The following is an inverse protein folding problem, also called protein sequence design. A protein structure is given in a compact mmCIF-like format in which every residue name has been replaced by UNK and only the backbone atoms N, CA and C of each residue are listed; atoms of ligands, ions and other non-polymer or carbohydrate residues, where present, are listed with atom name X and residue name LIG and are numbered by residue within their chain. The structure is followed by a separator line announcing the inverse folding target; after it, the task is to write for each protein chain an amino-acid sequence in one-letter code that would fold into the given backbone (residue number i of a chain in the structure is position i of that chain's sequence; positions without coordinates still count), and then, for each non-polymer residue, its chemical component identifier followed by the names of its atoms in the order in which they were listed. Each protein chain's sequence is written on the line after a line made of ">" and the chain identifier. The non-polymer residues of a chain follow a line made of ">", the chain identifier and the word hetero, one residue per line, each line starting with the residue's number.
data_IF_001894897413
#
_entry.id   IF_001894897413
#
_cell.length_a   1.000
_cell.length_b   1.000
_cell.length_c   1.000
_cell.angle_alpha   90.00
_cell.angle_beta   90.00
_cell.angle_gamma   90.00
#
_symmetry.space_group_name_H-M   'P 1'
#
loop_
_entity.id
_entity.type
_entity.pdbx_description
1 polymer ?
#
# COMPACT_ATOMS: atom_id res chain seq x y z
N UNK A 1 -32.83 -2.42 -8.71
CA UNK A 1 -31.31 -1.75 -8.13
C UNK A 1 -30.55 -3.05 -8.43
N UNK A 2 -29.66 -2.62 -9.21
CA UNK A 2 -28.57 -4.12 -9.77
C UNK A 2 -27.64 -3.59 -8.11
N UNK A 3 -27.76 -4.99 -6.99
CA UNK A 3 -26.04 -4.17 -5.55
C UNK A 3 -24.95 -5.14 -6.18
N UNK A 4 -24.07 -4.83 -6.19
CA UNK A 4 -22.65 -4.53 -6.37
C UNK A 4 -21.66 -4.88 -5.33
N UNK A 5 -20.78 -6.22 -5.03
CA UNK A 5 -19.94 -6.21 -3.55
C UNK A 5 -18.63 -6.21 -4.58
N UNK A 6 -17.86 -5.64 -3.69
CA UNK A 6 -16.21 -5.75 -3.96
C UNK A 6 -15.46 -6.15 -3.10
N UNK A 7 -14.63 -7.31 -2.89
CA UNK A 7 -13.53 -7.37 -2.60
C UNK A 7 -12.55 -7.28 -2.61
N UNK A 8 -11.14 -5.68 -1.81
CA UNK A 8 -10.19 -5.85 -2.58
C UNK A 8 -9.02 -6.26 -1.93
N UNK A 9 -8.26 -6.79 -2.43
CA UNK A 9 -7.01 -7.76 -1.82
C UNK A 9 -5.59 -6.81 -2.09
N UNK A 10 -4.64 -6.71 -1.65
CA UNK A 10 -3.42 -7.00 -1.91
C UNK A 10 -2.82 -5.37 -1.34
N UNK A 11 -2.38 -4.43 -2.09
CA UNK A 11 -1.93 -3.30 -1.72
C UNK A 11 -2.29 -2.12 -1.77
N UNK A 12 -1.51 -0.99 -1.15
CA UNK A 12 -2.77 0.33 -1.40
C UNK A 12 -2.73 0.62 -2.56
N UNK A 13 -2.00 0.46 -3.43
CA UNK A 13 -2.00 0.71 -5.01
C UNK A 13 -3.39 -0.28 -5.79
N UNK A 14 -3.49 -1.36 -5.55
CA UNK A 14 -5.11 -2.11 -5.73
C UNK A 14 -6.21 -1.34 -5.07
N UNK A 15 -5.89 -0.84 -3.93
CA UNK A 15 -7.13 -0.42 -3.46
C UNK A 15 -7.68 0.64 -3.60
N UNK A 16 -6.74 1.85 -4.27
CA UNK A 16 -7.24 2.94 -5.38
C UNK A 16 -7.60 2.51 -6.31
N UNK A 17 -7.17 1.45 -7.26
CA UNK A 17 -7.73 0.55 -8.21
C UNK A 17 -8.92 0.73 -8.13
N UNK A 18 -9.31 -0.31 -6.91
CA UNK A 18 -11.03 -0.79 -6.20
C UNK A 18 -11.80 0.16 -6.02
N UNK A 19 -10.98 1.73 -5.36
CA UNK A 19 -12.24 3.06 -5.15
C UNK A 19 -12.47 3.47 -6.64
N UNK A 20 -12.00 3.18 -7.14
CA UNK A 20 -11.85 4.18 -9.06
C UNK A 20 -13.18 3.16 -9.63
N UNK A 21 -13.17 2.06 -9.29
CA UNK A 21 -14.28 0.87 -9.90
C UNK A 21 -15.32 0.87 -9.25
N UNK A 22 -15.07 1.51 -7.66
CA UNK A 22 -16.50 1.58 -6.96
C UNK A 22 -17.15 2.99 -7.67
N UNK A 23 -16.53 4.00 -8.00
CA UNK A 23 -16.99 5.42 -8.44
C UNK A 23 -17.35 4.92 -9.88
N UNK A 24 -16.83 4.56 -10.50
CA UNK A 24 -17.56 4.24 -12.18
C UNK A 24 -18.80 3.15 -11.95
N UNK A 25 -18.88 2.31 -10.91
CA UNK A 25 -20.38 1.85 -10.81
C UNK A 25 -21.56 2.27 -10.17
N UNK A 26 -21.19 3.40 -9.31
CA UNK A 26 -21.90 3.70 -8.70
C UNK A 26 -22.48 5.42 -9.55
N UNK A 27 -21.81 5.82 -10.81
CA UNK A 27 -22.24 6.69 -11.77
C UNK A 27 -22.80 6.31 -12.89
N UNK A 28 -22.90 4.96 -13.15
CA UNK A 28 -23.50 3.69 -14.08
C UNK A 28 -24.56 3.31 -13.12
N UNK A 29 -25.41 3.49 -11.97
CA UNK A 29 -26.00 3.34 -11.30
C UNK A 29 -26.64 1.93 -10.55
N UNK A 30 -24.88 1.20 -10.35
CA UNK A 30 -25.06 0.37 -9.18
C UNK A 30 -25.48 0.77 -8.11
N UNK A 31 -26.12 -0.01 -7.50
CA UNK A 31 -26.13 0.12 -5.79
C UNK A 31 -24.80 -0.39 -4.87
N UNK A 32 -23.84 -0.39 -4.23
CA UNK A 32 -22.84 -0.74 -3.72
C UNK A 32 -23.61 -1.85 -2.04
N UNK A 33 -22.87 -3.09 -1.86
CA UNK A 33 -23.26 -3.45 -0.68
C UNK A 33 -21.96 -3.91 -0.08
N UNK A 34 -21.62 -3.88 1.20
CA UNK A 34 -20.61 -4.89 1.74
C UNK A 34 -21.17 -5.91 2.48
N UNK A 35 -22.24 -6.57 1.74
CA UNK A 35 -22.86 -7.91 2.34
C UNK A 35 -22.67 -8.77 1.26
N UNK A 36 -21.85 -9.32 1.15
CA UNK A 36 -21.39 -10.37 0.16
C UNK A 36 -22.81 -11.06 -0.46
N UNK A 37 -23.65 -11.90 0.99
CA UNK A 37 -24.95 -12.88 0.19
C UNK A 37 -26.03 -11.71 -0.21
N UNK A 38 -25.90 -10.54 -0.41
CA UNK A 38 -27.17 -9.90 -0.86
C UNK A 38 -25.98 -8.98 -2.01
N UNK A 39 -25.31 -9.04 -2.48
CA UNK A 39 -24.24 -9.13 -3.76
C UNK A 39 -25.37 -9.67 -5.57
N UNK A 40 -25.47 -9.48 -5.95
CA UNK A 40 -26.03 -9.06 -7.49
C UNK A 40 -24.81 -9.46 -8.24
N UNK A 41 -23.96 -8.92 -8.18
CA UNK A 41 -22.38 -9.08 -8.78
C UNK A 41 -21.46 -9.10 -7.86
N UNK A 42 -20.24 -9.90 -7.52
CA UNK A 42 -19.60 -10.05 -6.99
C UNK A 42 -17.99 -9.18 -7.87
N UNK A 43 -17.07 -8.80 -7.20
CA UNK A 43 -16.24 -8.05 -7.87
C UNK A 43 -14.99 -8.56 -6.88
N UNK A 44 -14.10 -9.14 -7.41
CA UNK A 44 -12.89 -9.41 -6.76
C UNK A 44 -11.17 -8.92 -7.10
N UNK A 45 -11.06 -7.98 -6.67
CA UNK A 45 -9.98 -7.24 -7.19
C UNK A 45 -8.43 -7.87 -6.62
N UNK A 46 -7.64 -8.02 -7.32
CA UNK A 46 -6.87 -9.43 -6.68
C UNK A 46 -5.58 -9.03 -6.86
N UNK A 47 -4.54 -9.85 -6.21
CA UNK A 47 -2.97 -9.42 -6.01
C UNK A 47 -2.40 -10.52 -6.61
N UNK A 48 -1.76 -10.32 -7.79
CA UNK A 48 -0.47 -11.22 -8.22
C UNK A 48 0.73 -11.27 -8.44
N UNK A 49 1.42 -10.25 -7.19
CA UNK A 49 2.46 -9.78 -6.79
C UNK A 49 3.66 -11.25 -6.77
N UNK A 50 3.07 -11.68 -5.60
CA UNK A 50 4.00 -12.84 -4.59
C UNK A 50 3.14 -13.89 -4.71
N UNK A 51 3.50 -15.52 -4.38
CA UNK A 51 2.83 -16.82 -4.34
C UNK A 51 1.99 -16.20 -2.92
N UNK A 52 2.52 -16.18 -2.19
CA UNK A 52 1.40 -16.04 -0.45
C UNK A 52 0.09 -14.71 -0.89
N UNK A 53 0.13 -13.85 -1.78
CA UNK A 53 -0.74 -13.59 -2.32
C UNK A 53 -1.91 -13.64 -3.60
N UNK A 54 -0.96 -14.63 -4.52
CA UNK A 54 -1.72 -15.76 -5.80
C UNK A 54 -2.79 -16.61 -4.68
N UNK A 55 -2.12 -16.91 -3.41
CA UNK A 55 -2.82 -18.07 -2.78
C UNK A 55 -3.79 -16.95 -2.26
N UNK A 56 -3.79 -16.38 -1.54
CA UNK A 56 -4.97 -15.39 -1.00
C UNK A 56 -6.15 -15.08 -1.79
N UNK A 57 -5.58 -14.65 -3.04
CA UNK A 57 -6.64 -14.40 -4.04
C UNK A 57 -7.38 -15.00 -4.70
N UNK A 58 -6.64 -16.35 -4.86
CA UNK A 58 -7.19 -17.39 -5.21
C UNK A 58 -8.54 -18.13 -4.54
N UNK A 59 -8.08 -18.47 -3.00
CA UNK A 59 -9.45 -18.70 -2.03
C UNK A 59 -10.39 -18.14 -2.04
N UNK A 60 -9.71 -16.36 -2.04
CA UNK A 60 -10.99 -15.41 -2.32
C UNK A 60 -11.96 -15.40 -3.55
N UNK A 61 -11.56 -15.99 -4.81
CA UNK A 61 -12.24 -16.32 -5.70
C UNK A 61 -12.73 -17.37 -5.78
N UNK A 62 -12.58 -18.33 -5.12
CA UNK A 62 -13.42 -19.60 -4.61
C UNK A 62 -14.46 -19.65 -3.90
N UNK A 63 -14.41 -18.79 -2.73
CA UNK A 63 -15.33 -18.37 -1.57
C UNK A 63 -16.35 -17.06 -2.11
N UNK A 64 -16.12 -16.53 -3.15
CA UNK A 64 -16.92 -15.55 -3.76
C UNK A 64 -17.73 -16.69 -4.64
N UNK A 65 -16.86 -17.42 -5.86
CA UNK A 65 -17.85 -18.59 -6.22
C UNK A 65 -18.65 -19.57 -5.95
N UNK A 66 -18.51 -19.58 -4.39
CA UNK A 66 -19.72 -20.13 -3.70
C UNK A 66 -20.89 -19.65 -3.60
N UNK A 67 -21.05 -18.12 -3.77
CA UNK A 67 -22.20 -16.87 -3.54
C UNK A 67 -23.13 -17.21 -4.84
N UNK A 68 -22.28 -17.76 -6.04
CA UNK A 68 -23.50 -18.37 -6.71
C UNK A 68 -24.21 -19.71 -6.90
N UNK A 69 -23.84 -20.33 -5.81
CA UNK A 69 -24.84 -21.85 -5.87
C UNK A 69 -25.51 -21.27 -4.92
N UNK A 70 -25.27 -20.39 -3.80
CA UNK A 70 -26.47 -20.32 -2.34
C UNK A 70 -27.37 -18.88 -2.47
N UNK A 71 -27.09 -18.39 -3.32
CA UNK A 71 -28.08 -16.92 -3.30
C UNK A 71 -27.87 -16.33 -4.38
N UNK A 72 -27.79 -14.86 -4.23
CA UNK A 72 -28.37 -13.28 -4.84
C UNK A 72 -27.52 -13.62 -6.03
N UNK A 73 -26.14 -13.66 -5.80
CA UNK A 73 -25.00 -13.52 -6.41
C UNK A 73 -25.19 -14.53 -8.21
N UNK A 74 -25.25 -13.50 -8.94
CA UNK A 74 -25.47 -13.69 -10.50
C UNK A 74 -24.21 -13.86 -11.73
N UNK A 75 -23.25 -12.79 -10.69
CA UNK A 75 -21.99 -12.89 -11.69
C UNK A 75 -20.77 -12.77 -10.55
N UNK A 76 -19.52 -13.51 -11.19
CA UNK A 76 -18.16 -13.32 -10.51
C UNK A 76 -17.78 -12.76 -11.34
N UNK A 77 -16.76 -11.58 -11.08
CA UNK A 77 -15.63 -10.71 -11.78
C UNK A 77 -14.58 -10.86 -11.04
N UNK A 78 -13.29 -11.39 -11.55
CA UNK A 78 -12.01 -11.12 -11.25
C UNK A 78 -11.50 -9.98 -11.68
N UNK A 79 -10.73 -9.21 -10.95
CA UNK A 79 -9.82 -7.99 -11.65
C UNK A 79 -8.57 -8.02 -11.13
N UNK A 80 -7.56 -6.78 -11.46
CA UNK A 80 -6.34 -6.52 -10.56
C UNK A 80 -5.42 -7.27 -11.48
N UNK A 81 -4.17 -7.57 -10.38
CA UNK A 81 -2.95 -7.74 -10.78
C UNK A 81 -2.67 -9.45 -11.46
N UNK A 82 -3.80 -10.16 -11.08
CA UNK A 82 -3.52 -11.76 -10.87
C UNK A 82 -4.05 -11.69 -12.14
N UNK A 83 -5.82 -11.68 -12.20
CA UNK A 83 -6.26 -11.15 -13.72
C UNK A 83 -4.77 -10.61 -14.56
N UNK A 84 -4.48 -9.94 -14.66
CA UNK A 84 -3.50 -9.20 -15.73
C UNK A 84 -2.26 -10.08 -16.28
N UNK A 85 -1.82 -10.90 -14.97
CA UNK A 85 -0.97 -12.07 -15.41
C UNK A 85 -1.17 -13.23 -16.00
N UNK A 86 -2.66 -13.97 -15.52
CA UNK A 86 -2.61 -15.16 -15.79
C UNK A 86 -4.14 -15.11 -15.96
N UNK A 87 -4.86 -14.52 -16.76
CA UNK A 87 -6.30 -14.60 -17.89
C UNK A 87 -6.70 -15.42 -18.33
N UNK A 88 -5.65 -15.84 -19.29
CA UNK A 88 -5.52 -17.22 -19.91
C UNK A 88 -5.26 -18.38 -19.42
N UNK A 89 -4.76 -18.64 -18.33
CA UNK A 89 -4.74 -19.81 -17.16
C UNK A 89 -6.24 -19.70 -16.52
N UNK A 90 -6.38 -18.73 -15.80
CA UNK A 90 -7.47 -19.04 -14.42
C UNK A 90 -8.52 -18.67 -15.11
N UNK A 91 -8.66 -18.61 -16.74
CA UNK A 91 -10.22 -18.71 -17.31
C UNK A 91 -10.47 -20.31 -17.68
N UNK A 92 -9.62 -20.84 -17.88
CA UNK A 92 -9.44 -22.27 -17.57
C UNK A 92 -9.78 -23.11 -16.07
N UNK A 93 -9.15 -22.77 -15.34
CA UNK A 93 -8.93 -22.98 -14.25
C UNK A 93 -10.19 -22.86 -12.89
N UNK A 94 -10.76 -21.66 -13.59
CA UNK A 94 -11.79 -21.19 -12.48
C UNK A 94 -13.29 -20.70 -13.32
N UNK A 95 -14.04 -21.86 -13.46
CA UNK A 95 -14.87 -21.55 -15.03
C UNK A 95 -15.93 -21.07 -14.46
N UNK A 96 -16.30 -20.56 -12.64
CA UNK A 96 -17.27 -20.11 -11.99
C UNK A 96 -17.48 -18.47 -12.41
N UNK A 97 -15.90 -18.10 -13.06
CA UNK A 97 -16.17 -16.63 -13.43
C UNK A 97 -16.28 -16.49 -14.36
N UNK A 98 -17.59 -15.14 -14.29
CA UNK A 98 -18.37 -14.87 -15.71
C UNK A 98 -16.89 -13.87 -16.07
N UNK A 99 -16.34 -13.32 -15.71
CA UNK A 99 -15.47 -12.37 -16.64
C UNK A 99 -13.82 -11.68 -15.72
N UNK A 100 -12.44 -11.92 -16.46
CA UNK A 100 -11.14 -11.20 -15.84
C UNK A 100 -11.08 -10.11 -16.54
N UNK A 101 -10.57 -9.48 -15.83
CA UNK A 101 -10.72 -7.63 -16.42
C UNK A 101 -9.05 -7.21 -15.88
N UNK A 102 -8.20 -7.08 -16.93
CA UNK A 102 -6.93 -6.63 -15.96
C UNK A 102 -6.95 -4.94 -15.94
N UNK A 103 -5.77 -4.76 -15.41
CA UNK A 103 -5.01 -3.22 -14.83
C UNK A 103 -5.84 -2.02 -15.55
N UNK A 104 -5.41 -2.69 -17.05
CA UNK A 104 -5.82 -1.30 -18.55
C UNK A 104 -7.29 -1.31 -18.17
N UNK A 105 -8.00 -2.06 -18.18
CA UNK A 105 -9.60 -2.38 -18.45
C UNK A 105 -10.43 -1.86 -17.10
N UNK A 106 -9.95 -1.24 -15.82
CA UNK A 106 -10.75 -1.21 -15.07
C UNK A 106 -11.93 0.01 -14.98
N UNK A 107 -11.32 0.18 -16.12
CA UNK A 107 -12.25 1.92 -16.12
C UNK A 107 -13.76 1.30 -16.95
N UNK A 108 -13.82 0.46 -17.56
CA UNK A 108 -14.78 -0.60 -17.95
C UNK A 108 -15.70 -1.44 -17.33
N UNK A 109 -15.31 -1.18 -15.92
CA UNK A 109 -16.01 -2.68 -15.50
C UNK A 109 -17.86 -2.33 -14.75
N UNK A 110 -18.10 -0.92 -15.42
CA UNK A 110 -19.85 -0.87 -15.27
C UNK A 110 -20.24 -1.16 -16.78
N UNK A 111 -19.46 -1.04 -17.92
CA UNK A 111 -19.61 -1.88 -19.03
C UNK A 111 -20.02 -3.08 -19.10
N UNK A 112 -18.84 -3.83 -18.52
CA UNK A 112 -19.01 -5.66 -18.32
C UNK A 112 -19.73 -6.06 -17.16
N UNK A 113 -20.30 -5.53 -16.13
CA UNK A 113 -21.08 -5.57 -15.24
C UNK A 113 -22.56 -5.63 -16.02
N UNK A 114 -22.56 -4.55 -16.70
CA UNK A 114 -24.15 -3.94 -17.15
C UNK A 114 -24.60 -5.18 -18.90
N UNK A 115 -23.57 -5.74 -19.25
CA UNK A 115 -23.11 -7.21 -20.47
C UNK A 115 -23.45 -8.16 -19.29
N UNK A 116 -22.96 -8.80 -18.10
CA UNK A 116 -23.24 -9.95 -17.72
C UNK A 116 -24.54 -10.21 -17.21
N UNK A 117 -25.46 -8.68 -17.13
CA UNK A 117 -26.66 -8.96 -16.24
C UNK A 117 -27.69 -8.98 -17.50
N UNK A 118 -27.23 -8.25 -19.40
CA UNK A 118 -28.01 -8.55 -20.10
C UNK A 118 -28.30 -9.80 -20.49
N UNK A 119 -26.64 -10.80 -20.59
CA UNK A 119 -26.33 -11.89 -20.90
C UNK A 119 -27.32 -12.79 -19.86
N UNK A 120 -28.09 -12.41 -19.00
CA UNK A 120 -28.98 -13.20 -17.62
C UNK A 120 -30.43 -12.35 -17.93
N UNK A 121 -30.70 -11.78 -18.34
CA UNK A 121 -31.97 -11.26 -18.69
C UNK A 121 -32.24 -11.18 -20.44
N UNK A 122 -31.71 -11.43 -20.77
CA UNK A 122 -32.07 -12.01 -22.38
C UNK A 122 -33.33 -11.18 -22.43
N UNK A 123 -32.51 -9.13 -23.18
CA UNK A 123 -32.87 -8.79 -24.26
C UNK A 123 -32.88 -7.19 -23.40
N UNK A 124 -31.84 -6.05 -23.41
CA UNK A 124 -32.23 -5.00 -24.06
C UNK A 124 -31.06 -4.81 -24.52
N UNK A 125 -30.92 -3.54 -25.10
CA UNK A 125 -29.51 -2.73 -25.98
C UNK A 125 -29.83 -1.64 -24.69
N UNK A 126 -28.73 -1.28 -24.58
CA UNK A 126 -28.14 0.24 -24.56
C UNK A 126 -26.96 0.96 -24.18
N UNK A 127 -26.63 1.63 -25.25
CA UNK A 127 -25.03 2.12 -25.31
C UNK A 127 -24.75 3.35 -24.20
N UNK A 128 -23.54 3.43 -23.55
CA UNK A 128 -23.19 4.19 -22.82
C UNK A 128 -22.42 5.50 -23.45
N UNK A 129 -22.78 6.77 -22.71
CA UNK A 129 -21.17 7.72 -23.55
C UNK A 129 -20.85 7.52 -22.78
N UNK A 130 -19.24 8.27 -23.59
CA UNK A 130 -17.60 8.51 -23.20
C UNK A 130 -17.74 9.44 -22.00
N UNK A 131 -17.11 9.52 -20.84
CA UNK A 131 -17.08 9.88 -19.43
C UNK A 131 -16.39 11.23 -19.24
N UNK A 132 -17.10 11.80 -18.15
CA UNK A 132 -15.78 13.13 -17.18
C UNK A 132 -15.50 12.33 -16.46
N UNK A 133 -14.37 12.87 -15.58
CA UNK A 133 -14.19 12.32 -14.55
C UNK A 133 -15.19 11.90 -13.55
N UNK A 134 -14.44 10.56 -12.87
CA UNK A 134 -15.32 9.76 -12.27
C UNK A 134 -14.95 10.12 -10.89
N UNK A 135 -15.41 10.43 -9.66
CA UNK A 135 -15.18 10.72 -8.40
C UNK A 135 -14.89 9.24 -7.58
N UNK A 136 -14.13 9.26 -7.29
CA UNK A 136 -13.31 7.84 -6.16
C UNK A 136 -14.34 8.26 -4.88
N UNK A 137 -14.56 6.51 -4.84
CA UNK A 137 -15.06 6.22 -3.71
C UNK A 137 -14.35 5.46 -2.31
N UNK A 138 -14.37 5.82 -1.23
CA UNK A 138 -13.23 5.64 -0.57
C UNK A 138 -13.63 4.41 0.24
N UNK A 139 -13.33 2.93 0.44
CA UNK A 139 -13.41 2.16 1.08
C UNK A 139 -12.62 1.88 2.54
N UNK A 140 -11.76 2.53 2.57
CA UNK A 140 -11.20 3.28 4.24
C UNK A 140 -12.16 4.19 5.08
N UNK A 141 -11.67 4.09 6.46
CA UNK A 141 -12.15 5.28 6.71
C UNK A 141 -11.87 6.68 6.23
N UNK A 142 -13.33 7.31 6.58
CA UNK A 142 -13.21 8.82 5.33
C UNK A 142 -12.06 9.78 5.86
N UNK A 143 -11.11 9.52 7.24
CA UNK A 143 -10.40 10.40 7.35
C UNK A 143 -8.38 10.27 6.82
N UNK A 144 -8.38 9.24 6.26
CA UNK A 144 -7.12 9.43 5.22
C UNK A 144 -7.75 8.28 4.09
N UNK A 145 -6.59 8.69 2.64
CA UNK A 145 -7.39 8.47 1.84
C UNK A 145 -5.39 7.96 1.30
N UNK A 146 -5.73 6.86 0.25
CA UNK A 146 -4.30 6.79 -0.76
C UNK A 146 -4.26 7.67 -1.67
N UNK A 147 -3.20 8.16 -2.48
CA UNK A 147 -4.03 8.77 -3.03
C UNK A 147 -2.04 8.43 -4.41
N UNK A 148 -2.50 7.95 -5.64
CA UNK A 148 -1.70 6.77 -6.81
C UNK A 148 -1.34 8.22 -7.41
N UNK A 149 -0.25 8.72 -7.34
CA UNK A 149 0.66 9.57 -8.06
C UNK A 149 1.41 8.97 -9.72
N UNK A 150 1.45 7.77 -9.41
CA UNK A 150 1.77 7.36 -11.05
C UNK A 150 1.27 5.75 -11.02
N UNK A 151 1.38 5.05 -11.67
CA UNK A 151 1.18 3.58 -12.31
C UNK A 151 2.63 2.98 -13.36
N UNK A 152 2.65 1.74 -12.83
CA UNK A 152 3.92 0.94 -13.45
C UNK A 152 5.26 1.37 -12.74
N UNK A 153 6.27 0.83 -13.97
CA UNK A 153 7.39 0.85 -12.94
C UNK A 153 8.42 0.91 -14.10
N UNK A 154 9.78 1.47 -14.24
CA UNK A 154 11.08 1.71 -15.48
C UNK A 154 11.95 0.62 -14.41
N UNK A 155 11.83 0.96 -13.30
CA UNK A 155 13.16 -0.34 -12.43
C UNK A 155 13.18 -1.68 -13.26
N UNK A 156 14.28 -2.34 -13.14
CA UNK A 156 14.01 -3.66 -13.67
C UNK A 156 14.85 -4.35 -12.30
N UNK A 157 14.74 -4.29 -11.45
CA UNK A 157 14.62 -5.67 -10.35
C UNK A 157 14.45 -6.57 -10.49
N UNK A 158 15.14 -7.59 -10.14
CA UNK A 158 15.43 -8.82 -11.53
C UNK A 158 14.81 -9.94 -10.73
N UNK A 159 14.10 -9.77 -9.63
CA UNK A 159 13.37 -10.12 -8.83
C UNK A 159 11.28 -9.80 -8.58
N UNK A 160 11.35 -8.87 -9.68
CA UNK A 160 9.88 -7.71 -9.14
C UNK A 160 9.30 -8.35 -10.69
N UNK A 161 8.22 -8.60 -10.74
CA UNK A 161 6.60 -8.52 -11.72
C UNK A 161 6.31 -7.27 -12.16
N UNK A 162 5.95 -6.39 -11.59
CA UNK A 162 5.65 -5.11 -11.52
C UNK A 162 5.67 -4.68 -12.85
N UNK A 163 6.75 -4.74 -13.81
CA UNK A 163 7.04 -4.24 -14.93
C UNK A 163 6.06 -4.75 -16.08
N UNK A 164 5.93 -6.00 -15.61
CA UNK A 164 5.36 -7.29 -16.76
C UNK A 164 4.01 -7.11 -16.42
N UNK A 165 3.43 -6.40 -15.25
CA UNK A 165 1.62 -6.58 -14.56
C UNK A 165 1.45 -5.07 -14.81
N UNK A 166 2.24 -3.98 -14.40
CA UNK A 166 1.48 -2.65 -14.37
C UNK A 166 2.57 -2.00 -15.30
N UNK A 167 2.87 -2.67 -16.43
CA UNK A 167 3.57 -1.76 -17.78
C UNK A 167 4.73 -0.87 -17.27
N UNK A 168 5.10 0.28 -18.08
CA UNK A 168 6.31 1.22 -18.04
C UNK A 168 5.33 2.37 -16.97
N UNK A 169 6.24 3.24 -16.46
CA UNK A 169 6.44 4.15 -15.75
C UNK A 169 5.21 5.00 -16.15
N UNK A 170 4.43 5.38 -15.95
CA UNK A 170 2.91 6.69 -15.82
C UNK A 170 2.88 7.29 -14.82
N UNK A 171 3.07 8.87 -14.95
CA UNK A 171 3.34 9.65 -14.06
C UNK A 171 1.50 10.49 -14.27
N UNK A 172 0.77 10.92 -13.17
CA UNK A 172 -0.51 11.56 -13.55
C UNK A 172 0.08 13.23 -12.84
N UNK A 173 -0.49 14.02 -13.44
CA UNK A 173 0.09 16.06 -13.81
C UNK A 173 -0.59 15.96 -12.87
N UNK A 174 0.50 16.80 -12.22
CA UNK A 174 0.32 17.48 -11.01
C UNK A 174 -0.64 18.16 -10.38
N UNK A 175 -1.85 18.78 -11.32
CA UNK A 175 -2.85 19.83 -11.28
C UNK A 175 -3.81 18.76 -11.03
N UNK A 176 -3.72 17.25 -12.20
CA UNK A 176 -4.91 16.19 -11.49
C UNK A 176 -4.84 15.91 -10.05
N UNK A 177 -3.56 15.64 -9.82
CA UNK A 177 -3.62 15.16 -8.26
C UNK A 177 -4.21 15.66 -7.05
N UNK A 178 -3.31 17.24 -7.23
CA UNK A 178 -3.72 18.08 -6.57
C UNK A 178 -5.69 18.27 -6.16
N UNK A 179 -6.26 18.15 -7.39
CA UNK A 179 -7.48 18.43 -7.32
C UNK A 179 -8.09 17.68 -7.26
N UNK A 180 -7.86 16.22 -7.10
CA UNK A 180 -8.19 15.07 -6.35
C UNK A 180 -8.28 15.13 -4.80
N UNK A 181 -6.84 15.61 -4.41
CA UNK A 181 -6.47 15.86 -3.16
C UNK A 181 -7.86 16.66 -2.30
N UNK A 182 -7.73 18.14 -2.62
CA UNK A 182 -8.88 19.10 -2.75
C UNK A 182 -9.95 18.53 -2.66
N UNK A 183 -10.46 17.92 -3.31
CA UNK A 183 -11.79 17.03 -3.40
C UNK A 183 -11.84 15.96 -2.14
N UNK A 184 -10.99 14.94 -1.88
CA UNK A 184 -10.52 14.39 -0.63
C UNK A 184 -10.45 14.89 0.72
N UNK A 185 -9.96 16.21 0.69
CA UNK A 185 -9.73 17.08 2.03
C UNK A 185 -10.92 17.82 2.09
N UNK A 186 -11.80 18.51 1.21
CA UNK A 186 -13.05 18.75 1.18
C UNK A 186 -14.13 17.73 2.03
N UNK A 187 -14.05 16.37 1.52
CA UNK A 187 -15.07 15.31 2.61
C UNK A 187 -14.35 15.10 3.44
N UNK A 188 -13.40 15.66 4.14
CA UNK A 188 -13.15 15.44 5.44
C UNK A 188 -11.59 14.74 5.50
N UNK A 189 -11.41 13.99 4.42
CA UNK A 189 -9.54 13.30 4.31
C UNK A 189 -8.91 14.35 5.49
N UNK A 190 -8.10 13.86 6.19
CA UNK A 190 -7.41 14.24 6.69
C UNK A 190 -5.58 14.20 7.01
N UNK A 191 -5.48 12.99 6.17
CA UNK A 191 -3.98 12.52 5.55
C UNK A 191 -3.99 12.05 4.98
N UNK A 192 -3.15 12.12 3.56
CA UNK A 192 -3.10 11.13 2.40
C UNK A 192 -2.08 10.88 2.37
N UNK A 193 -1.93 9.30 1.75
CA UNK A 193 -0.50 8.33 1.97
C UNK A 193 -0.03 8.52 0.38
N UNK A 194 0.88 8.75 -0.06
CA UNK A 194 1.20 8.83 -1.37
C UNK A 194 2.09 8.00 -2.04
N UNK A 195 1.31 7.34 -3.39
CA UNK A 195 1.50 6.17 -3.41
C UNK A 195 2.46 5.57 -4.80
N UNK A 196 3.11 4.84 -5.70
CA UNK A 196 3.48 4.50 -6.34
C UNK A 196 4.15 3.12 -6.73
N UNK A 197 4.81 2.55 -7.87
CA UNK A 197 5.61 1.49 -7.63
C UNK A 197 7.13 2.11 -7.22
N UNK A 198 7.33 3.47 -7.53
CA UNK A 198 8.57 4.09 -6.83
C UNK A 198 8.14 5.13 -7.18
N UNK A 199 7.84 6.11 -5.44
CA UNK A 199 7.36 7.21 -5.68
C UNK A 199 8.31 8.57 -5.85
N UNK A 200 9.39 7.92 -5.43
CA UNK A 200 10.65 9.32 -6.54
C UNK A 200 10.80 9.41 -7.68
N UNK A 201 10.51 8.28 -8.97
CA UNK A 201 10.73 8.98 -9.92
C UNK A 201 9.37 9.77 -10.71
N UNK A 202 8.22 10.35 -9.64
CA UNK A 202 7.55 11.07 -10.21
C UNK A 202 8.08 12.27 -11.36
N UNK A 203 7.31 11.76 -11.92
CA UNK A 203 7.40 13.07 -12.94
C UNK A 203 8.47 12.96 -14.45
N UNK A 204 9.22 11.99 -14.22
CA UNK A 204 10.45 11.88 -14.76
C UNK A 204 9.85 11.85 -16.53
N UNK A 205 9.22 10.86 -17.07
CA UNK A 205 8.36 10.60 -17.85
C UNK A 205 7.61 11.80 -18.71
N UNK A 206 6.79 12.35 -17.60
CA UNK A 206 6.11 13.41 -18.37
C UNK A 206 7.15 14.58 -18.53
N UNK A 207 7.71 15.28 -17.54
CA UNK A 207 8.27 16.71 -16.96
C UNK A 207 9.89 16.75 -17.25
N UNK A 208 9.95 14.98 -17.80
CA UNK A 208 11.96 15.00 -18.19
C UNK A 208 13.24 15.21 -16.92
N UNK A 209 12.13 15.46 -15.58
CA UNK A 209 12.72 15.70 -14.47
C UNK A 209 11.76 15.24 -13.40
N UNK A 210 12.74 14.46 -12.05
CA UNK A 210 12.06 14.29 -10.89
C UNK A 210 11.13 15.43 -10.98
N UNK A 211 9.79 15.46 -10.08
CA UNK A 211 9.21 16.30 -9.86
C UNK A 211 8.06 16.11 -8.60
N UNK A 212 8.83 15.06 -7.37
CA UNK A 212 7.71 14.70 -6.44
C UNK A 212 7.98 16.24 -5.68
N UNK A 213 9.30 17.15 -5.24
CA UNK A 213 9.14 18.07 -4.78
C UNK A 213 8.69 19.17 -5.13
N UNK A 214 8.19 19.58 -6.50
CA UNK A 214 7.17 20.06 -6.81
C UNK A 214 5.79 20.12 -6.52
N UNK A 215 5.42 18.72 -6.66
CA UNK A 215 4.01 17.60 -6.03
C UNK A 215 4.22 18.29 -4.19
N UNK A 216 4.78 17.92 -3.64
CA UNK A 216 4.16 18.50 -2.35
C UNK A 216 4.51 20.24 -1.84
N UNK A 217 5.19 20.73 -2.71
CA UNK A 217 5.12 21.99 -2.73
C UNK A 217 3.73 22.46 -2.74
N UNK A 218 3.02 22.11 -3.78
CA UNK A 218 1.34 22.10 -4.03
C UNK A 218 0.25 21.41 -2.88
N UNK A 219 0.68 20.33 -2.47
CA UNK A 219 0.13 19.82 -1.63
C UNK A 219 -0.35 20.25 -0.21
N UNK A 220 1.05 20.74 0.21
CA UNK A 220 1.44 21.24 1.36
C UNK A 220 0.01 22.77 1.25
N UNK A 221 -0.46 23.59 0.61
CA UNK A 221 -1.14 24.14 0.39
C UNK A 221 -2.21 24.04 0.39
N UNK A 222 -2.95 22.71 0.84
CA UNK A 222 -4.57 22.59 1.06
C UNK A 222 -4.69 22.24 1.90
N UNK A 223 -5.49 23.41 2.25
CA UNK A 223 -6.05 23.89 4.12
C UNK A 223 -6.43 22.74 4.76
N UNK A 224 -7.61 22.45 4.31
CA UNK A 224 -7.61 20.52 5.41
C UNK A 224 -7.17 19.72 5.54
N UNK A 225 -6.24 19.77 4.93
CA UNK A 225 -5.15 18.51 4.33
C UNK A 225 -4.15 18.65 5.93
N UNK A 226 -4.04 17.87 6.49
CA UNK A 226 -3.14 17.65 8.04
C UNK A 226 -2.17 17.13 7.71
N UNK A 227 -1.49 15.43 7.00
CA UNK A 227 -0.54 15.19 7.08
C UNK A 227 -0.35 14.67 5.82
N UNK A 228 0.86 14.21 4.89
CA UNK A 228 0.95 13.84 3.63
C UNK A 228 2.48 12.92 4.33
N UNK A 229 2.11 11.46 4.02
CA UNK A 229 3.14 10.84 4.19
C UNK A 229 3.42 10.04 2.49
N UNK A 230 4.69 9.88 2.44
CA UNK A 230 5.47 9.22 1.18
C UNK A 230 5.93 7.86 1.45
N UNK A 231 4.91 7.15 0.33
CA UNK A 231 5.71 5.60 0.82
C UNK A 231 5.96 4.87 -0.31
N UNK A 232 6.70 4.06 -0.16
CA UNK A 232 7.84 3.29 -1.50
C UNK A 232 8.23 4.46 -2.44
N UNK A 233 9.44 4.63 -1.55
CA UNK A 233 10.92 5.85 -1.86
C UNK A 233 11.67 4.60 -2.32
N UNK A 234 12.54 5.28 -3.40
CA UNK A 234 13.61 4.79 -3.94
C UNK A 234 14.94 4.98 -3.09
N UNK A 235 15.93 4.72 -2.95
CA UNK A 235 17.01 5.08 -2.14
C UNK A 235 17.76 6.29 -2.60
N UNK A 236 17.94 5.75 -4.15
CA UNK A 236 18.92 6.59 -5.15
C UNK A 236 18.64 8.30 -5.61
N UNK A 237 16.97 8.49 -5.34
CA UNK A 237 16.37 9.60 -5.60
C UNK A 237 16.33 10.41 -5.16
N UNK A 238 16.85 10.78 -3.98
CA UNK A 238 16.58 11.51 -2.59
C UNK A 238 17.96 12.30 -2.96
N UNK A 239 17.08 13.18 -3.84
CA UNK A 239 18.35 14.78 -3.30
C UNK A 239 17.87 15.97 -2.17
N UNK A 240 19.09 17.06 -2.66
CA UNK A 240 18.65 17.86 -0.96
C UNK A 240 17.27 18.67 -1.06
N UNK A 241 16.75 18.65 -1.97
CA UNK A 241 15.21 19.31 -2.35
C UNK A 241 14.04 18.92 -1.41
N UNK A 242 14.19 17.48 -1.75
CA UNK A 242 13.20 16.40 -1.52
C UNK A 242 13.49 16.40 0.01
N UNK A 243 14.95 16.16 0.45
CA UNK A 243 14.66 16.39 1.68
C UNK A 243 14.52 17.30 2.63
N UNK A 244 14.97 18.31 1.65
CA UNK A 244 14.54 20.21 2.46
C UNK A 244 12.93 20.27 2.72
N UNK A 245 12.06 19.68 1.84
CA UNK A 245 11.12 19.97 1.65
C UNK A 245 10.47 18.88 2.73
N UNK A 246 10.67 17.72 3.09
CA UNK A 246 10.22 16.94 4.06
C UNK A 246 10.54 17.23 5.44
N UNK A 247 11.68 18.46 5.35
CA UNK A 247 12.14 18.66 6.92
C UNK A 247 11.60 19.81 7.30
N UNK A 248 11.17 20.79 6.28
CA UNK A 248 10.58 21.90 6.65
C UNK A 248 9.11 22.62 7.00
N UNK A 249 8.00 21.20 6.46
CA UNK A 249 6.62 21.23 5.92
C UNK A 249 6.11 20.20 7.09
N UNK A 250 5.82 20.98 7.83
CA UNK A 250 4.40 20.77 9.39
C UNK A 250 3.58 19.28 8.92
N UNK A 251 3.04 19.68 7.63
CA UNK A 251 2.25 18.63 7.09
C UNK A 251 2.69 17.41 6.32
N UNK A 252 4.13 17.20 6.31
CA UNK A 252 4.36 16.25 5.69
C UNK A 252 5.17 15.56 6.39
N UNK A 253 4.61 14.31 6.78
CA UNK A 253 5.17 13.46 8.01
C UNK A 253 6.66 13.11 8.03
N UNK A 254 7.36 13.24 9.61
CA UNK A 254 8.56 12.76 9.61
C UNK A 254 8.69 11.11 9.65
N UNK A 255 8.43 10.99 8.74
CA UNK A 255 8.36 9.46 8.39
C UNK A 255 8.40 9.36 6.56
N UNK A 256 9.31 8.22 6.19
CA UNK A 256 10.10 7.40 4.93
C UNK A 256 10.17 6.06 5.16
N UNK A 257 9.49 5.65 3.77
CA UNK A 257 9.58 3.70 3.22
C UNK A 257 10.38 4.35 2.15
N UNK A 258 11.75 3.53 2.83
CA UNK A 258 12.84 3.22 1.60
C UNK A 258 12.98 1.56 1.89
N UNK A 259 12.09 1.04 0.43
CA UNK A 259 12.65 -0.44 0.30
C UNK A 259 13.83 -0.44 -0.44
N UNK A 260 15.10 -1.05 0.74
CA UNK A 260 16.30 -1.24 0.51
C UNK A 260 16.63 -2.73 0.03
N UNK A 261 16.00 -3.38 0.40
CA UNK A 261 16.13 -5.08 -0.10
C UNK A 261 17.14 -5.59 0.44
N UNK A 262 18.19 -4.69 0.62
CA UNK A 262 19.35 -5.83 0.88
C UNK A 262 20.27 -4.49 1.16
N UNK A 263 21.59 -5.35 1.74
CA UNK A 263 22.76 -3.81 1.85
C UNK A 263 23.75 -4.55 1.15
N UNK A 264 23.98 -6.12 1.22
CA UNK A 264 25.42 -5.93 0.32
C UNK A 264 25.27 -6.04 -1.09
N UNK A 265 26.55 -5.25 -1.12
CA UNK A 265 26.76 -4.46 -2.88
C UNK A 265 26.76 -5.68 -3.64
N UNK A 266 27.38 -6.90 -3.49
CA UNK A 266 27.16 -8.15 -4.88
C UNK A 266 25.34 -8.82 -4.73
N UNK A 267 24.61 -8.52 -3.55
CA UNK A 267 23.41 -9.11 -3.69
C UNK A 267 22.74 -7.52 -4.58
N UNK A 268 22.90 -6.98 -3.90
CA UNK A 268 21.70 -5.48 -4.40
C UNK A 268 22.21 -5.42 -6.14
N UNK A 269 23.77 -5.37 -6.48
CA UNK A 269 24.02 -5.91 -8.14
C UNK A 269 23.12 -6.85 -8.67
N UNK A 270 23.03 -7.91 -8.13
CA UNK A 270 21.87 -9.27 -8.74
C UNK A 270 21.09 -9.25 -8.96
N UNK A 271 19.96 -8.18 -7.52
CA UNK A 271 19.16 -7.64 -7.53
C UNK A 271 18.66 -6.59 -9.08
N UNK A 272 19.62 -6.06 -9.48
CA UNK A 272 19.93 -5.04 -10.64
C UNK A 272 19.35 -3.84 -9.41
N UNK A 273 19.80 -3.37 -8.10
CA UNK A 273 19.28 -2.12 -8.23
C UNK A 273 20.91 -1.58 -7.96
N UNK A 274 20.85 -0.10 -7.93
CA UNK A 274 22.07 0.78 -8.17
C UNK A 274 22.48 1.51 -7.23
N UNK A 275 21.38 1.34 -6.13
CA UNK A 275 22.05 1.85 -4.61
C UNK A 275 23.92 0.62 -4.27
N UNK A 276 24.07 1.45 -3.76
CA UNK A 276 25.64 0.74 -2.66
C UNK A 276 25.06 0.59 -1.44
N UNK A 277 26.03 -0.24 -0.26
CA UNK A 277 25.84 0.13 1.19
C UNK A 277 26.12 1.45 1.39
N UNK A 278 27.21 2.33 0.55
CA UNK A 278 27.79 3.13 1.20
C UNK A 278 26.49 4.32 0.76
N UNK A 279 26.16 4.13 -0.43
CA UNK A 279 25.12 5.31 -0.92
C UNK A 279 24.06 5.05 -0.06
N UNK A 280 23.25 3.89 0.70
CA UNK A 280 22.34 3.28 1.16
C UNK A 280 23.00 4.40 2.80
N UNK A 281 23.82 3.62 3.73
CA UNK A 281 24.46 4.07 4.82
C UNK A 281 24.48 5.79 4.81
N UNK A 282 24.91 6.90 3.75
CA UNK A 282 24.67 7.63 3.29
C UNK A 282 23.65 8.87 3.45
N UNK A 283 22.74 8.21 3.05
CA UNK A 283 21.28 8.84 2.85
C UNK A 283 20.73 8.55 4.45
N UNK A 284 21.10 7.29 4.95
CA UNK A 284 19.99 7.48 6.50
C UNK A 284 20.43 8.50 7.23
N UNK A 285 22.42 8.61 7.05
CA UNK A 285 22.78 9.73 7.99
C UNK A 285 22.37 10.49 7.21
N UNK A 286 22.56 11.40 5.93
CA UNK A 286 21.39 12.65 5.83
C UNK A 286 20.08 13.05 6.37
N UNK A 287 19.13 11.77 6.49
CA UNK A 287 17.68 11.74 6.65
C UNK A 287 17.99 11.98 7.72
N UNK A 288 18.85 11.16 9.11
CA UNK A 288 18.65 11.90 10.45
C UNK A 288 19.50 12.81 10.93
N UNK A 289 20.12 13.34 10.68
CA UNK A 289 20.84 14.38 10.56
C UNK A 289 19.98 15.79 10.14
N UNK A 290 19.00 15.72 8.71
CA UNK A 290 18.13 17.33 8.93
C UNK A 290 17.20 16.51 9.68
N UNK A 291 16.15 15.38 9.92
CA UNK A 291 15.27 15.60 10.28
C UNK A 291 15.13 14.60 11.69
N UNK A 292 15.87 14.87 12.29
CA UNK A 292 15.88 14.14 14.03
C UNK A 292 15.02 13.37 14.49
N UNK A 293 13.97 13.79 13.76
CA UNK A 293 12.34 12.84 14.78
C UNK A 293 12.15 11.89 13.57
N UNK A 294 13.02 11.59 12.61
CA UNK A 294 12.64 10.78 11.51
C UNK A 294 12.07 9.29 11.63
N UNK A 295 11.08 8.80 11.73
CA UNK A 295 10.91 7.44 11.37
C UNK A 295 11.06 6.94 10.19
N UNK A 296 11.89 5.84 10.13
CA UNK A 296 12.81 5.10 8.95
C UNK A 296 11.61 3.84 8.88
N UNK A 297 11.27 3.59 7.66
CA UNK A 297 10.57 2.18 7.15
C UNK A 297 11.44 1.78 5.98
N UNK A 298 11.70 0.04 6.68
CA UNK A 298 12.24 -0.29 5.35
C UNK A 298 11.72 -1.87 5.22
N UNK A 299 11.57 -2.33 3.74
CA UNK A 299 11.87 -3.73 3.42
C UNK A 299 12.79 -4.30 2.82
N UNK A 300 13.29 -5.66 3.11
CA UNK A 300 14.44 -6.29 3.24
C UNK A 300 13.66 -7.98 2.38
N UNK A 301 14.46 -8.46 1.58
CA UNK A 301 14.83 -9.52 0.79
C UNK A 301 15.63 -10.86 1.62
N UNK A 302 15.17 -11.69 2.45
CA UNK A 302 15.95 -13.13 2.88
C UNK A 302 16.35 -13.66 1.97
N UNK A 303 17.57 -14.60 1.70
CA UNK A 303 17.00 -15.63 0.83
C UNK A 303 17.70 -15.86 -0.55
N UNK A 304 17.90 -14.67 -1.16
CA UNK A 304 17.73 -14.26 -2.29
C UNK A 304 19.08 -15.01 -3.48
N UNK A 305 18.85 -15.54 -4.09
CA UNK A 305 19.96 -16.49 -5.09
C UNK A 305 20.85 -16.09 -5.18
N UNK A 306 21.61 -17.27 -4.74
CA UNK A 306 23.07 -16.78 -4.14
C UNK A 306 23.42 -16.35 -3.11
N UNK A 307 22.42 -15.56 -1.88
CA UNK A 307 23.19 -15.58 -0.85
C UNK A 307 23.55 -15.76 0.26
N UNK A 308 24.99 -15.75 0.24
CA UNK A 308 25.77 -16.64 1.51
C UNK A 308 25.76 -16.06 2.81
N UNK A 309 25.82 -17.09 3.97
CA UNK A 309 25.77 -17.05 4.99
C UNK A 309 26.82 -15.74 6.15
N UNK A 310 27.90 -15.24 5.07
CA UNK A 310 28.64 -14.03 5.17
C UNK A 310 27.44 -13.01 4.95
N UNK A 311 26.86 -12.97 3.62
CA UNK A 311 26.05 -11.65 3.13
C UNK A 311 24.45 -11.35 4.14
N UNK A 312 24.27 -12.87 4.51
CA UNK A 312 22.95 -12.64 5.47
C UNK A 312 23.79 -12.10 7.40
N UNK A 313 24.73 -12.75 7.43
CA UNK A 313 25.30 -11.70 8.58
C UNK A 313 25.75 -10.15 8.65
N UNK A 314 25.76 -9.63 7.46
CA UNK A 314 25.98 -8.40 6.88
C UNK A 314 24.81 -7.73 6.90
N UNK A 315 24.11 -8.11 6.40
CA UNK A 315 22.46 -7.49 6.49
C UNK A 315 21.60 -7.57 7.97
N UNK A 316 22.14 -8.64 8.52
CA UNK A 316 21.53 -9.00 9.87
C UNK A 316 22.18 -7.64 11.31
N UNK A 317 24.02 -7.53 10.84
CA UNK A 317 24.93 -6.51 11.36
C UNK A 317 23.97 -5.06 10.76
N UNK A 318 23.85 -4.83 10.06
CA UNK A 318 23.75 -3.71 9.34
C UNK A 318 22.06 -3.22 10.22
N UNK A 319 20.84 -3.67 9.88
CA UNK A 319 19.91 -3.90 10.69
C UNK A 319 19.71 -3.51 11.76
N UNK A 320 20.94 -4.08 12.64
CA UNK A 320 21.02 -4.11 14.38
C UNK A 320 21.57 -2.60 14.31
N UNK A 321 22.23 -2.29 13.64
CA UNK A 321 23.58 -1.14 13.95
C UNK A 321 22.44 -0.07 13.25
N UNK A 322 21.57 0.03 12.50
CA UNK A 322 21.07 0.94 11.85
C UNK A 322 19.55 1.48 12.72
N UNK A 323 19.24 0.48 13.51
CA UNK A 323 17.75 0.12 14.04
C UNK A 323 17.09 1.08 13.26
N UNK A 324 16.32 0.33 12.47
CA UNK A 324 15.24 1.07 11.85
C UNK A 324 13.79 1.03 12.71
N UNK A 325 13.18 2.16 12.69
CA UNK A 325 11.68 1.43 13.56
C UNK A 325 10.47 0.98 13.14
N UNK A 326 10.75 0.69 11.51
CA UNK A 326 9.72 -0.41 10.91
C UNK A 326 10.21 -1.09 10.39
N UNK A 327 10.64 -2.22 9.86
CA UNK A 327 11.03 -3.02 8.86
C UNK A 327 10.29 -4.13 8.70
N UNK A 328 9.83 -4.87 7.46
CA UNK A 328 9.69 -5.65 7.11
C UNK A 328 10.58 -6.62 6.20
N UNK A 329 10.76 -7.97 6.47
CA UNK A 329 11.84 -8.93 5.72
C UNK A 329 10.70 -9.64 5.27
N UNK A 330 10.61 -10.42 3.93
CA UNK A 330 10.12 -10.94 3.42
C UNK A 330 11.04 -12.19 2.84
N UNK A 331 10.94 -13.28 3.16
CA UNK A 331 11.61 -14.06 1.76
C UNK A 331 11.37 -14.56 0.74
N UNK A 332 12.57 -14.89 -0.27
CA UNK A 332 12.44 -14.82 -1.63
C UNK A 332 11.68 -15.18 -2.25
N UNK A 333 10.70 -14.67 -2.68
CA UNK A 333 9.80 -15.71 -3.56
C UNK A 333 10.00 -15.83 -4.99
N UNK A 334 10.23 -16.91 -5.88
CA UNK A 334 10.78 -17.46 -7.11
C UNK A 334 9.52 -17.13 -8.23
N UNK A 335 9.42 -16.09 -8.60
CA UNK A 335 8.10 -15.61 -9.72
C UNK A 335 8.86 -15.85 -10.51
N UNK A 336 7.81 -16.28 -11.87
CA UNK A 336 8.05 -16.77 -12.98
C UNK A 336 8.12 -15.75 -14.08
N UNK A 337 9.24 -15.55 -15.17
CA UNK A 337 9.30 -14.43 -15.89
C UNK A 337 10.16 -13.51 -15.29
N UNK A 338 10.46 -13.45 -14.26
CA UNK A 338 11.15 -12.73 -13.35
C UNK A 338 13.13 -13.43 -13.36
N UNK A 339 13.93 -12.75 -14.18
CA UNK A 339 15.45 -12.89 -13.96
C UNK A 339 16.04 -13.67 -12.37
N UNK A 340 15.88 -13.34 -11.49
CA UNK A 340 15.98 -14.20 -10.77
C UNK A 340 15.35 -15.33 -10.38
N UNK A 341 14.18 -16.04 -10.56
CA UNK A 341 13.93 -17.03 -10.72
C UNK A 341 14.45 -18.09 -11.79
N UNK A 342 15.51 -17.32 -12.93
CA UNK A 342 16.68 -18.36 -13.66
C UNK A 342 18.15 -18.36 -12.99
N UNK A 343 18.49 -17.79 -12.01
CA UNK A 343 19.34 -18.02 -11.11
C UNK A 343 20.04 -19.08 -10.51
N UNK A 344 20.76 -19.78 -10.94
CA UNK A 344 21.25 -20.81 -10.48
C UNK A 344 21.28 -21.54 -9.47
N UNK A 345 21.61 -20.49 -7.87
CA UNK A 345 21.93 -21.10 -7.09
C UNK A 345 20.72 -20.46 -6.04
N UNK A 346 19.89 -21.10 -6.38
CA UNK A 346 18.71 -21.02 -5.19
C UNK A 346 18.52 -21.31 -4.57
N UNK A 347 17.87 -20.82 -3.20
CA UNK A 347 17.96 -21.54 -2.00
C UNK A 347 16.62 -21.88 -0.94
N UNK A 348 16.67 -22.97 -0.43
CA UNK A 348 15.96 -23.65 0.11
C UNK A 348 15.02 -22.59 1.19
N UNK A 349 13.45 -22.80 0.77
CA UNK A 349 12.70 -22.50 1.74
C UNK A 349 12.70 -22.27 3.07
N UNK A 350 13.63 -23.53 3.64
CA UNK A 350 13.86 -23.49 4.72
C UNK A 350 14.90 -22.61 5.46
N UNK A 351 15.40 -21.95 4.73
CA UNK A 351 16.70 -21.47 4.76
C UNK A 351 16.38 -20.20 4.83
N UNK A 352 15.60 -19.81 3.73
CA UNK A 352 14.92 -18.64 3.36
C UNK A 352 14.24 -17.83 4.47
N UNK A 353 13.29 -18.87 5.03
CA UNK A 353 12.27 -18.76 6.03
C UNK A 353 13.37 -18.47 7.38
N UNK A 354 14.39 -19.20 7.89
CA UNK A 354 15.21 -19.20 8.81
C UNK A 354 15.70 -17.59 8.86
N UNK A 355 16.47 -17.19 8.14
CA UNK A 355 17.10 -16.16 8.06
C UNK A 355 15.77 -14.89 8.04
N UNK A 356 14.99 -14.87 7.25
CA UNK A 356 13.14 -13.94 7.53
C UNK A 356 13.12 -13.83 8.91
N UNK A 357 13.16 -14.53 9.74
CA UNK A 357 12.86 -14.99 11.08
C UNK A 357 13.96 -14.81 11.86
N UNK A 358 15.39 -15.08 11.65
CA UNK A 358 16.25 -14.25 12.48
C UNK A 358 16.29 -12.65 12.33
N UNK A 359 15.95 -12.13 11.36
CA UNK A 359 16.06 -10.63 11.28
C UNK A 359 14.90 -10.05 11.87
N UNK A 360 13.57 -10.86 11.91
CA UNK A 360 12.05 -10.37 12.39
C UNK A 360 12.33 -10.32 13.68
N UNK A 361 13.03 -11.34 14.22
CA UNK A 361 13.17 -11.26 16.03
C UNK A 361 14.02 -10.09 16.45
N UNK A 362 14.98 -10.37 15.72
CA UNK A 362 15.85 -8.99 15.86
C UNK A 362 15.09 -7.36 15.84
N UNK A 363 14.45 -7.40 14.74
CA UNK A 363 13.46 -6.07 14.38
C UNK A 363 12.41 -5.87 15.83
N UNK A 364 11.98 -6.95 16.05
CA UNK A 364 10.92 -6.58 17.36
C UNK A 364 11.06 -6.57 18.67
N UNK A 365 13.11 -6.67 18.59
CA UNK A 365 13.47 -6.31 20.07
C UNK A 365 13.78 -5.02 19.76
N UNK A 366 14.25 -4.53 18.59
CA UNK A 366 14.69 -2.56 18.14
C UNK A 366 13.13 -1.87 18.31
N UNK A 367 12.25 -2.68 17.89
CA UNK A 367 11.33 -1.61 17.65
C UNK A 367 10.34 -1.83 18.77
N UNK A 368 9.98 -2.33 20.02
CA UNK A 368 10.06 -2.33 21.27
C UNK A 368 10.84 -1.29 21.88
N UNK A 369 12.22 -1.67 21.95
CA UNK A 369 13.48 0.21 22.35
C UNK A 369 12.17 1.29 22.02
N UNK A 370 12.35 1.19 20.45
CA UNK A 370 11.68 2.75 20.30
C UNK A 370 10.65 2.72 20.72
N UNK A 371 9.43 2.06 20.39
CA UNK A 371 8.58 2.52 21.03
C UNK A 371 8.59 2.44 22.81
N UNK A 372 9.49 1.98 23.83
CA UNK A 372 9.92 2.87 25.23
C UNK A 372 10.37 3.74 24.77
N UNK A 373 11.11 4.46 24.10
CA UNK A 373 11.49 5.87 24.17
C UNK A 373 10.45 6.98 24.06
N UNK A 374 9.48 6.09 23.02
CA UNK A 374 8.09 7.29 23.69
C UNK A 374 7.00 7.46 25.18
N UNK A 375 7.57 6.57 25.80
CA UNK A 375 7.18 6.21 26.80
C UNK A 375 7.24 7.89 27.57
N UNK A 376 5.91 8.63 28.45
CA UNK A 376 6.26 9.69 28.90
C UNK A 376 5.84 10.75 27.70
N UNK A 377 6.36 10.72 26.61
CA UNK A 377 6.10 11.85 25.70
C UNK A 377 4.80 11.91 25.24
N UNK A 378 4.10 13.22 25.12
CA UNK A 378 3.07 13.41 24.46
C UNK A 378 3.09 13.49 23.11
N UNK A 379 2.46 12.96 22.37
CA UNK A 379 2.22 12.59 20.75
C UNK A 379 1.00 13.29 20.19
N UNK A 380 0.78 13.67 19.55
CA UNK A 380 -0.44 14.53 18.18
C UNK A 380 -0.91 12.69 17.41
N UNK A 381 -1.76 12.15 17.73
CA UNK A 381 -2.40 11.31 17.38
C UNK A 381 -3.65 11.73 16.64
N UNK A 382 -3.97 10.88 15.20
CA UNK A 382 -5.22 10.57 14.09
C UNK A 382 -5.79 9.63 14.72
N UNK A 383 -7.28 9.92 14.92
CA UNK A 383 -8.20 8.70 15.51
C UNK A 383 -8.34 8.04 14.67
N UNK A 384 -8.27 6.97 14.06
CA UNK A 384 -8.96 5.53 13.60
C UNK A 384 -10.48 5.55 14.09
N UNK A 385 -10.85 5.46 15.28
CA UNK A 385 -12.22 5.11 15.77
C UNK A 385 -11.88 4.16 16.98
N UNK A 386 -12.99 3.44 16.84
CA UNK A 386 -13.50 2.26 18.08
C UNK A 386 -12.31 1.27 17.12
N UNK A 387 -11.30 -0.03 18.61
CA UNK A 387 -10.61 -0.37 18.08
C UNK A 387 -11.62 -1.71 17.87
N UNK A 388 -11.35 -2.79 17.25
CA UNK A 388 -11.45 -4.04 16.82
C UNK A 388 -11.53 -4.78 17.92
N UNK A 389 -10.70 -4.73 18.72
CA UNK A 389 -10.13 -5.94 19.70
C UNK A 389 -11.17 -5.92 20.86
N UNK A 390 -11.60 -4.07 21.15
CA UNK A 390 -12.67 -3.74 22.05
C UNK A 390 -13.00 -2.51 21.84
N UNK A 391 -14.59 -2.65 22.30
CA UNK A 391 -15.28 -1.10 22.27
C UNK A 391 -14.66 -0.15 23.25
N UNK A 392 -13.86 -0.53 24.20
CA UNK A 392 -13.13 0.18 25.65
C UNK A 392 -12.18 0.85 24.77
N UNK A 393 -11.57 0.51 23.90
CA UNK A 393 -10.51 0.97 23.26
C UNK A 393 -11.04 1.98 21.72
N UNK A 394 -10.08 3.21 22.01
CA UNK A 394 -9.82 4.00 21.10
C UNK A 394 -8.54 3.94 20.33
N UNK A 395 -8.70 3.92 18.83
CA UNK A 395 -7.59 3.37 18.17
C UNK A 395 -7.38 4.25 17.56
N UNK A 396 -6.07 4.89 17.48
CA UNK A 396 -5.23 6.18 16.42
C UNK A 396 -3.95 5.39 16.19
N UNK A 397 -3.27 6.76 15.26
CA UNK A 397 -2.01 6.62 14.65
C UNK A 397 -1.01 7.88 14.85
N UNK A 398 0.01 7.86 15.43
CA UNK A 398 0.72 9.35 15.44
C UNK A 398 1.86 9.39 13.94
N UNK A 399 2.42 9.84 13.63
CA UNK A 399 2.98 10.62 12.19
C UNK A 399 4.11 9.44 12.06
N UNK A 400 4.58 8.23 12.92
CA UNK A 400 5.24 7.43 12.72
C UNK A 400 4.58 5.99 12.54
N UNK A 401 3.45 6.35 12.13
CA UNK A 401 2.25 4.82 11.90
C UNK A 401 1.75 5.50 10.44
N UNK A 402 2.38 4.06 9.61
CA UNK A 402 1.29 4.09 8.85
C UNK A 402 -0.07 3.70 8.63
N UNK A 403 -1.14 4.04 8.05
CA UNK A 403 -2.48 3.00 7.90
C UNK A 403 -2.11 1.56 7.33
N UNK A 404 -2.96 0.49 8.26
CA UNK A 404 -2.68 -0.61 7.59
C UNK A 404 -1.29 -1.97 7.74
N UNK A 405 -0.20 -0.65 8.09
CA UNK A 405 1.30 -1.35 7.74
C UNK A 405 2.00 -1.20 8.91
N UNK A 406 1.59 -0.23 9.75
CA UNK A 406 2.39 -0.07 10.77
C UNK A 406 1.51 -0.69 12.31
N UNK A 407 1.55 -0.48 13.20
CA UNK A 407 1.25 -0.67 14.50
C UNK A 407 0.55 0.69 14.81
N UNK A 408 -0.52 0.80 15.93
CA UNK A 408 -1.67 1.79 16.66
C UNK A 408 -1.41 2.29 17.96
N UNK A 409 -1.85 3.25 18.02
CA UNK A 409 -1.71 3.79 19.55
C UNK A 409 -2.88 3.40 20.10
N UNK A 410 -3.34 2.63 21.01
CA UNK A 410 -4.53 2.04 21.71
C UNK A 410 -4.47 3.63 23.15
N UNK A 411 -5.96 3.83 23.14
CA UNK A 411 -6.12 5.26 24.15
C UNK A 411 -7.23 4.54 25.14
N UNK A 412 -7.28 4.36 26.12
CA UNK A 412 -7.89 3.95 27.29
C UNK A 412 -8.12 4.52 28.51
N UNK A 413 -7.43 5.94 28.10
CA UNK A 413 -7.71 6.56 29.69
C UNK A 413 -7.78 8.12 28.85
N UNK A 414 -8.44 8.89 29.80
CA UNK A 414 -8.34 10.56 29.51
C UNK A 414 -9.82 10.99 29.43
N UNK A 415 -9.49 12.45 29.58
CA UNK A 415 -10.81 13.24 29.56
C UNK A 415 -11.51 13.05 28.05
N UNK A 416 -12.97 13.37 28.01
CA UNK A 416 -13.75 13.61 27.06
C UNK A 416 -13.37 12.99 26.06
N UNK A 417 -13.36 11.08 26.03
CA UNK A 417 -13.32 10.01 25.14
C UNK A 417 -14.73 9.80 24.53
N UNK A 418 -15.97 10.15 25.40
CA UNK A 418 -16.61 9.85 24.76
C UNK A 418 -16.99 11.01 23.24
N UNK A 419 -16.45 12.19 23.66
CA UNK A 419 -16.47 12.93 22.39
C UNK A 419 -15.42 12.83 21.33
N UNK A 420 -14.27 12.16 21.32
CA UNK A 420 -13.48 11.74 20.65
C UNK A 420 -14.32 10.74 19.49
N UNK A 421 -14.06 11.26 17.89
CA UNK A 421 -14.11 10.59 17.00
C UNK A 421 -13.65 10.24 16.08
N UNK A 422 -13.34 9.33 15.21
CA UNK A 422 -12.66 9.02 14.19
C UNK A 422 -12.26 10.34 13.21
N UNK A 423 -11.09 10.72 12.90
CA UNK A 423 -10.33 11.63 11.99
C UNK A 423 -10.33 13.12 13.03
N UNK A 424 -10.42 13.03 14.27
CA UNK A 424 -9.84 13.89 15.44
C UNK A 424 -9.02 13.52 15.59
N UNK A 425 -7.74 14.53 15.97
CA UNK A 425 -6.54 15.14 16.22
C UNK A 425 -6.30 15.00 17.85
N UNK A 426 -6.22 14.40 18.44
CA UNK A 426 -5.94 14.71 19.87
C UNK A 426 -4.19 14.81 20.24
N UNK A 427 -4.22 14.88 21.43
CA UNK A 427 -3.05 15.07 22.01
C UNK A 427 -2.94 13.89 23.20
N UNK A 428 -2.07 12.66 23.11
CA UNK A 428 -1.63 11.17 23.50
C UNK A 428 -0.93 11.53 24.27
N UNK A 429 -0.61 11.45 25.83
CA UNK A 429 0.73 11.06 26.57
C UNK A 429 0.51 9.30 26.71
N UNK A 430 1.73 9.00 25.69
CA UNK A 430 2.46 7.40 25.89
C UNK A 430 2.56 6.79 27.03
N UNK A 431 1.78 5.83 27.93
CA UNK A 431 1.94 5.29 28.86
C UNK A 431 2.51 3.80 29.23
N UNK A 432 2.04 3.12 27.70
CA UNK A 432 2.67 1.59 28.05
C UNK A 432 3.26 1.81 26.49
N UNK A 433 4.40 0.84 26.20
CA UNK A 433 4.93 0.55 24.82
C UNK A 433 5.27 -0.87 24.74
N UNK A 434 5.00 -1.30 23.44
CA UNK A 434 4.47 -3.27 23.26
C UNK A 434 5.56 -3.07 21.91
N UNK A 435 5.45 -4.51 20.84
CA UNK A 435 6.72 -4.76 20.18
C UNK A 435 5.91 -3.43 18.88
N UNK A 436 4.70 -3.57 18.36
CA UNK A 436 4.44 -2.40 17.60
C UNK A 436 3.03 -1.56 17.60
N UNK A 437 2.84 -1.83 19.14
CA UNK A 437 1.78 -0.84 19.19
C UNK A 437 2.09 0.34 20.50
N UNK A 438 1.57 1.10 20.67
CA UNK A 438 1.22 1.89 22.05
C UNK A 438 -0.04 2.35 22.65
N UNK A 439 0.32 2.12 23.97
CA UNK A 439 -0.55 2.78 24.99
C UNK A 439 -0.96 3.92 25.59
N UNK A 440 -1.99 4.79 25.60
CA UNK A 440 -1.79 6.17 26.12
C UNK A 440 -3.16 7.08 26.32
N UNK A 441 -2.84 7.84 26.89
CA UNK A 441 -4.07 8.48 27.74
C UNK A 441 -4.57 9.85 27.03
N UNK A 442 -5.33 10.31 26.60
CA UNK A 442 -5.63 11.89 26.29
C UNK A 442 -5.30 12.79 27.09
N UNK A 443 -5.08 13.89 27.06
CA UNK A 443 -4.40 14.95 28.01
C UNK A 443 -5.50 16.13 27.41
#
# INVERSE_FOLDING_TARGET
>A
MKKVGLISLGCPKNQVDSEIMLGHLTKAGFTLTNKENEAEIAIVNTCGFINDAKEESIERIIEAGRLKENGSCKALIVAGCLSERYKEELTKELPEVDAFIGISEMEKIADVCNALIELHNAGAQRTVPLQEPVSRILINPQHYAYVKISDGCNNRCSYCTIPSIRGSYKSREIETIINEVEQLASKGVKEINIVAQDTTDYGLDIYKKRKLSALLKGLVKIKKLFWIRLLYTYPEHFDDELINIIASEEKICNYIDIPIQHIDDEILRKMKRNSSEKQIRGLIERLRRRIPDIVLRTSLIAGFPGETEAQHKRLYDFVKETGFHRLGVFAYSKEEGTAASRYKNQITQKIKDRRRNEIMRLQSKISLNKNRELIGKTLKALINGLSSESELLIEGRYYGQAPEADGVVYINDGTGLDKIRAGDFVNVKITEAHQYELVGKVI
#
